data_IF_237454422085
#
_entry.id   IF_237454422085
#
_cell.length_a   1.000
_cell.length_b   1.000
_cell.length_c   1.000
_cell.angle_alpha   90.00
_cell.angle_beta   90.00
_cell.angle_gamma   90.00
#
_symmetry.space_group_name_H-M   'P 1'
#
loop_
_entity.id
_entity.type
_entity.pdbx_description
1 polymer ?
#
# COMPACT_ATOMS: atom_id res chain seq x y z
N UNK A 1 11.87 -9.38 -12.76
CA UNK A 1 12.66 -8.92 -11.16
C UNK A 1 12.71 -9.68 -10.18
N UNK A 2 13.56 -9.59 -9.23
CA UNK A 2 13.67 -10.52 -7.46
C UNK A 2 12.66 -9.41 -7.39
N UNK A 3 11.77 -9.91 -6.00
CA UNK A 3 11.38 -8.85 -4.68
C UNK A 3 12.75 -7.87 -3.96
N UNK A 4 13.60 -8.37 -4.23
CA UNK A 4 14.70 -7.85 -3.44
C UNK A 4 15.06 -6.16 -4.39
N UNK A 5 14.77 -5.78 -5.42
CA UNK A 5 14.47 -4.78 -6.11
C UNK A 5 13.25 -4.17 -5.92
N UNK A 6 12.19 -4.12 -5.30
CA UNK A 6 11.50 -3.82 -5.09
C UNK A 6 10.80 -3.06 -3.65
N UNK A 7 10.53 -1.85 -3.77
CA UNK A 7 10.74 -1.41 -2.62
C UNK A 7 9.05 -0.93 -2.01
N UNK A 8 8.22 -1.60 -0.97
CA UNK A 8 7.15 -1.08 -0.78
C UNK A 8 6.93 -0.02 1.09
N UNK A 9 6.32 0.48 0.70
CA UNK A 9 5.82 1.28 1.60
C UNK A 9 4.61 1.29 2.40
N UNK A 10 4.66 1.07 4.07
CA UNK A 10 3.86 0.59 4.65
C UNK A 10 3.64 1.76 5.78
N UNK A 11 2.31 2.32 5.42
CA UNK A 11 1.51 2.90 6.44
C UNK A 11 0.42 2.34 7.42
N UNK A 12 1.33 2.71 8.33
CA UNK A 12 -0.07 2.21 9.84
C UNK A 12 0.55 3.09 11.02
N UNK A 13 -0.23 3.50 11.84
CA UNK A 13 -0.17 3.82 12.80
C UNK A 13 -0.11 3.11 14.59
N UNK A 14 -0.64 2.07 13.62
CA UNK A 14 -0.37 1.08 14.80
C UNK A 14 1.29 0.72 14.75
N UNK A 15 1.73 0.62 15.60
CA UNK A 15 3.65 0.20 15.61
C UNK A 15 3.85 -1.65 15.45
N UNK A 16 2.55 -2.46 16.58
CA UNK A 16 2.75 -3.54 16.63
C UNK A 16 2.33 -4.10 14.56
N UNK A 17 1.38 -3.60 14.05
CA UNK A 17 1.15 -4.34 13.35
C UNK A 17 1.42 -4.09 11.99
N UNK A 18 2.14 -2.37 12.25
CA UNK A 18 3.06 -1.94 10.79
C UNK A 18 4.25 -3.18 11.13
N UNK A 19 4.80 -3.54 12.05
CA UNK A 19 5.99 -4.63 12.21
C UNK A 19 5.51 -6.24 11.87
N UNK A 20 4.38 -6.38 12.04
CA UNK A 20 3.57 -7.58 11.31
C UNK A 20 3.59 -7.77 10.39
N UNK A 21 3.99 -6.42 8.99
CA UNK A 21 3.20 -6.54 7.60
C UNK A 21 4.60 -6.38 7.46
N UNK A 22 5.66 -5.43 7.84
CA UNK A 22 6.78 -5.32 7.27
C UNK A 22 7.85 -6.72 7.89
N UNK A 23 7.20 -7.30 8.62
CA UNK A 23 8.42 -8.49 8.77
C UNK A 23 7.97 -9.24 7.51
N UNK A 24 6.98 -9.89 7.30
CA UNK A 24 6.46 -10.88 6.16
C UNK A 24 6.89 -10.12 5.08
N UNK A 25 6.58 -8.88 4.62
CA UNK A 25 7.19 -8.31 3.41
C UNK A 25 8.75 -8.75 3.46
N UNK A 26 9.64 -8.38 4.51
CA UNK A 26 10.95 -8.43 4.29
C UNK A 26 11.29 -10.30 4.20
N UNK A 27 10.24 -10.94 4.58
CA UNK A 27 10.42 -12.19 4.43
C UNK A 27 10.80 -12.79 3.32
N UNK A 28 9.75 -12.23 2.14
CA UNK A 28 9.31 -12.63 1.10
C UNK A 28 10.22 -11.74 0.19
N UNK A 29 11.40 -11.11 0.75
CA UNK A 29 12.33 -10.25 -0.31
C UNK A 29 12.55 -8.94 -0.36
N UNK A 30 11.26 -8.82 -0.14
CA UNK A 30 11.19 -6.78 -0.33
C UNK A 30 11.44 -5.95 0.54
N UNK A 31 12.53 -4.70 -0.02
CA UNK A 31 12.50 -3.79 0.63
C UNK A 31 11.50 -3.07 1.56
N UNK A 32 11.47 -2.93 2.39
CA UNK A 32 10.00 -2.11 3.53
C UNK A 32 10.33 -0.89 3.98
N UNK A 33 9.41 0.06 3.88
CA UNK A 33 10.35 1.56 4.97
C UNK A 33 8.60 1.25 5.41
N UNK A 34 8.38 1.99 7.08
CA UNK A 34 7.21 2.28 7.54
C UNK A 34 6.97 3.73 7.42
N UNK A 35 5.85 3.97 7.64
CA UNK A 35 5.45 5.14 8.34
C UNK A 35 4.64 5.30 9.20
N UNK A 36 4.31 6.47 9.76
CA UNK A 36 3.44 6.27 11.08
C UNK A 36 2.09 6.70 10.51
N UNK A 37 2.23 7.39 9.78
CA UNK A 37 1.26 8.39 9.77
C UNK A 37 1.07 9.30 8.07
N UNK A 38 -0.12 9.38 7.87
CA UNK A 38 0.07 9.84 6.44
C UNK A 38 1.11 10.99 6.02
N UNK A 39 1.61 11.81 6.67
CA UNK A 39 2.10 12.77 6.38
C UNK A 39 3.40 12.57 6.30
N UNK A 40 3.82 11.53 7.27
CA UNK A 40 5.22 10.98 7.07
C UNK A 40 5.38 9.70 5.76
N UNK A 41 4.46 9.34 5.37
CA UNK A 41 3.95 8.73 4.29
C UNK A 41 4.46 9.62 2.81
N UNK A 42 3.80 11.15 2.96
CA UNK A 42 3.43 11.85 2.10
C UNK A 42 5.31 12.50 1.72
N UNK A 43 5.88 12.92 3.20
CA UNK A 43 7.03 13.18 2.56
C UNK A 43 8.21 11.85 2.33
N UNK A 44 7.81 10.72 2.52
CA UNK A 44 8.89 9.14 2.38
C UNK A 44 8.62 9.20 0.49
N UNK A 45 7.50 9.77 0.12
CA UNK A 45 7.20 9.12 -1.49
C UNK A 45 7.55 10.26 -2.42
N UNK A 46 7.86 11.36 -1.87
CA UNK A 46 8.58 13.00 -2.27
C UNK A 46 10.15 12.52 -2.59
N UNK A 47 10.77 11.29 -1.34
CA UNK A 47 11.89 11.52 -1.22
C UNK A 47 12.22 10.18 -1.90
N UNK A 48 11.64 9.14 -1.92
CA UNK A 48 11.89 7.28 -2.26
C UNK A 48 11.07 7.52 -3.33
N UNK A 49 11.52 6.55 -3.87
CA UNK A 49 10.40 5.95 -5.22
C UNK A 49 9.92 4.46 -4.66
N UNK A 50 8.83 3.84 -4.76
CA UNK A 50 8.25 3.10 -4.10
C UNK A 50 7.71 2.25 -4.99
N UNK A 51 7.51 0.76 -5.22
CA UNK A 51 6.66 0.13 -6.78
C UNK A 51 5.32 -0.26 -5.72
N UNK A 52 5.14 -0.13 -4.68
CA UNK A 52 3.72 -0.52 -4.23
C UNK A 52 3.46 0.25 -2.65
N UNK A 53 2.69 0.52 -2.47
CA UNK A 53 2.14 1.00 -1.04
C UNK A 53 1.01 0.49 -0.15
N UNK A 54 0.86 -0.27 0.79
CA UNK A 54 0.35 -0.83 1.68
C UNK A 54 -0.16 0.28 2.88
N UNK A 55 -1.56 0.79 2.46
CA UNK A 55 -1.82 2.12 3.81
C UNK A 55 -3.30 1.41 4.78
N UNK A 56 -3.10 1.82 5.29
CA UNK A 56 -3.79 1.70 6.89
C UNK A 56 -5.23 3.13 5.91
N UNK A 57 -6.57 3.10 6.57
CA UNK A 57 -7.54 3.79 6.19
C UNK A 57 -7.75 4.40 6.75
N UNK A 58 -7.23 4.33 8.12
CA UNK A 58 -8.50 4.98 9.80
C UNK A 58 -6.40 5.13 9.99
N UNK A 59 -6.35 6.38 10.18
CA UNK A 59 -5.45 6.86 10.29
C UNK A 59 -5.37 8.64 11.04
N UNK A 60 -5.07 9.05 12.26
CA UNK A 60 -5.13 10.48 12.55
C UNK A 60 -4.95 11.61 11.52
N UNK A 61 -5.47 12.61 11.50
CA UNK A 61 -4.93 13.98 10.29
C UNK A 61 -5.28 13.40 9.40
N UNK A 62 -5.09 12.41 8.58
CA UNK A 62 -4.90 12.08 7.24
C UNK A 62 -5.75 10.52 6.95
N UNK A 63 -6.33 10.26 6.08
CA UNK A 63 -6.96 9.06 5.90
C UNK A 63 -6.38 8.47 5.03
N UNK A 64 -5.83 7.41 4.74
CA UNK A 64 -5.27 6.54 3.70
C UNK A 64 -6.03 6.91 2.08
N UNK A 65 -7.55 7.28 1.81
CA UNK A 65 -7.85 7.66 1.04
C UNK A 65 -7.40 9.17 0.58
N UNK A 66 -7.20 10.14 1.41
CA UNK A 66 -6.69 11.15 1.52
C UNK A 66 -5.26 11.34 0.91
N UNK A 67 -4.46 10.80 2.02
CA UNK A 67 -3.03 10.48 1.53
C UNK A 67 -2.87 9.61 0.28
N UNK A 68 -3.95 8.68 -0.93
CA UNK A 68 -3.98 8.41 -2.05
C UNK A 68 -4.25 9.76 -3.06
N UNK A 69 -4.82 10.19 -2.57
CA UNK A 69 -5.73 11.23 -3.43
C UNK A 69 -4.18 12.09 -3.82
N UNK A 70 -3.60 12.58 -2.69
CA UNK A 70 -2.20 13.47 -2.59
C UNK A 70 -1.27 12.58 -3.90
N UNK A 71 -1.30 11.51 -3.24
CA UNK A 71 -0.22 10.62 -3.91
C UNK A 71 -0.40 10.27 -5.20
N UNK A 72 -1.37 10.60 -5.80
CA UNK A 72 -1.98 10.85 -7.70
C UNK A 72 -1.98 11.58 -8.43
N UNK A 73 -1.07 12.59 -7.31
CA UNK A 73 -0.69 13.87 -8.26
C UNK A 73 0.62 14.03 -8.48
N UNK A 74 1.58 12.96 -8.14
CA UNK A 74 1.98 13.08 -8.40
C UNK A 74 2.51 11.48 -9.54
N UNK A 75 3.59 12.50 -10.49
CA UNK A 75 2.68 11.80 -11.97
C UNK A 75 3.71 10.45 -11.54
N UNK A 76 4.93 10.09 -11.66
CA UNK A 76 5.59 8.54 -10.90
C UNK A 76 4.62 7.95 -10.12
N UNK A 77 3.85 8.55 -9.21
CA UNK A 77 3.05 7.36 -8.63
C UNK A 77 1.20 7.45 -9.23
N UNK A 78 0.92 7.71 -10.50
CA UNK A 78 -0.19 8.12 -10.96
C UNK A 78 -0.64 6.27 -11.17
N UNK A 79 0.00 5.58 -11.28
CA UNK A 79 -0.23 3.93 -11.41
C UNK A 79 -0.05 3.24 -10.66
N UNK A 80 0.70 3.50 -9.40
CA UNK A 80 1.42 2.43 -8.36
C UNK A 80 0.11 1.85 -7.55
N UNK A 81 0.16 0.82 -7.87
CA UNK A 81 -0.49 -0.34 -6.65
C UNK A 81 -0.69 0.41 -5.51
N UNK A 82 -1.85 0.61 -4.61
CA UNK A 82 -2.16 0.98 -3.41
C UNK A 82 -2.91 -0.36 -2.57
N UNK A 83 -3.00 -0.71 -1.73
CA UNK A 83 -3.55 -1.84 -1.07
C UNK A 83 -4.08 -0.78 0.51
N UNK A 84 -5.39 -1.14 0.32
CA UNK A 84 -6.25 -0.69 1.70
C UNK A 84 -6.38 -1.09 2.51
N UNK A 85 -6.20 -0.93 4.01
CA UNK A 85 -6.39 -1.55 4.94
C UNK A 85 -7.32 -1.28 5.71
N UNK A 86 -8.63 -1.75 6.54
CA UNK A 86 -9.68 -1.13 6.69
C UNK A 86 -10.52 -1.91 8.22
N UNK A 87 -10.61 -1.04 8.28
CA UNK A 87 -11.41 -1.60 9.91
C UNK A 87 -13.46 -1.87 9.05
N UNK A 88 -13.78 -3.40 9.56
CA UNK A 88 -15.12 -3.60 9.53
C UNK A 88 -15.70 -2.40 9.54
N UNK A 89 -16.49 -2.59 8.96
CA UNK A 89 -18.62 -1.71 8.69
C UNK A 89 -18.10 -0.23 7.64
N UNK A 90 -16.79 0.31 7.16
CA UNK A 90 -16.15 0.81 6.95
C UNK A 90 -15.90 0.82 5.70
N UNK A 91 -16.09 -0.52 4.91
CA UNK A 91 -16.39 -0.98 3.65
C UNK A 91 -17.38 -0.27 2.19
N UNK A 92 -18.34 -0.30 3.27
CA UNK A 92 -19.17 0.37 2.35
C UNK A 92 -19.16 1.56 0.99
N UNK A 93 -18.22 2.44 1.84
CA UNK A 93 -17.71 3.46 0.82
C UNK A 93 -16.45 3.56 -0.48
N UNK A 94 -15.81 1.98 0.22
CA UNK A 94 -14.46 1.59 -0.69
C UNK A 94 -15.17 1.56 -2.08
N UNK A 95 -15.78 0.70 -2.43
CA UNK A 95 -16.65 0.21 -4.34
C UNK A 95 -16.16 1.93 -4.86
N UNK A 96 -16.82 2.81 -4.38
CA UNK A 96 -16.89 4.46 -5.19
C UNK A 96 -15.00 4.72 -5.34
N UNK A 97 -14.72 4.83 -3.88
CA UNK A 97 -13.14 5.08 -3.66
C UNK A 97 -11.94 4.19 -4.49
N UNK A 98 -12.70 3.29 -4.62
CA UNK A 98 -11.49 1.95 -5.51
C UNK A 98 -11.45 2.58 -6.65
N UNK A 99 -12.74 2.87 -7.33
CA UNK A 99 -12.67 3.10 -9.13
C UNK A 99 -11.94 4.59 -9.05
N UNK A 100 -12.37 5.58 -8.35
CA UNK A 100 -11.79 6.90 -7.95
C UNK A 100 -10.24 6.84 -8.08
N UNK A 101 -9.98 6.31 -7.21
CA UNK A 101 -8.79 5.95 -6.88
C UNK A 101 -7.22 5.06 -6.82
N UNK A 102 -8.16 4.44 -7.96
CA UNK A 102 -6.98 3.26 -8.36
C UNK A 102 -6.46 2.72 -7.04
N UNK A 103 -7.25 1.92 -6.39
CA UNK A 103 -6.97 1.17 -5.22
C UNK A 103 -6.79 0.10 -5.88
N UNK A 104 -5.43 -0.73 -5.70
CA UNK A 104 -5.98 -2.47 -5.82
C UNK A 104 -6.19 -3.72 -5.48
N UNK A 105 -6.13 -3.52 -4.40
CA UNK A 105 -7.19 -4.14 -3.44
C UNK A 105 -7.46 -3.71 -2.13
N UNK A 106 -8.52 -4.56 -1.30
CA UNK A 106 -8.35 -3.90 0.05
C UNK A 106 -8.56 -4.97 0.94
N UNK A 107 -8.31 -4.76 2.22
CA UNK A 107 -8.34 -6.04 3.02
C UNK A 107 -9.05 -5.53 4.86
N UNK A 108 -9.84 -6.08 5.01
CA UNK A 108 -10.72 -5.47 6.14
C UNK A 108 -9.74 -6.54 7.58
N UNK A 109 -9.98 -5.02 8.77
CA UNK A 109 -9.00 -6.09 9.71
C UNK A 109 -9.91 -7.05 11.01
N UNK A 110 -9.42 -7.83 11.05
CA UNK A 110 -7.82 -8.38 11.03
C UNK A 110 -7.51 -9.28 9.99
N UNK A 111 -6.29 -9.42 9.32
CA UNK A 111 -6.01 -9.85 7.94
C UNK A 111 -4.70 -10.72 8.58
N UNK A 112 -4.77 -11.35 7.16
CA UNK A 112 -3.82 -12.25 7.70
C UNK A 112 -2.24 -11.27 6.66
N UNK A 113 -1.35 -11.23 7.69
CA UNK A 113 -0.21 -11.07 6.49
C UNK A 113 0.79 -11.40 5.54
N UNK A 114 0.20 -13.01 5.45
CA UNK A 114 0.10 -13.90 4.18
C UNK A 114 -0.19 -13.65 3.11
N UNK A 115 -1.91 -12.93 3.45
CA UNK A 115 -2.91 -12.67 2.55
C UNK A 115 -2.24 -11.14 1.72
N UNK A 116 -1.86 -10.40 2.72
CA UNK A 116 -1.23 -9.61 2.32
C UNK A 116 0.03 -9.57 1.19
N UNK A 117 1.01 -10.20 1.21
CA UNK A 117 2.19 -10.59 1.04
C UNK A 117 2.05 -11.06 -0.63
N UNK A 118 0.63 -12.31 -0.56
CA UNK A 118 0.16 -12.50 -1.95
C UNK A 118 -0.16 -11.57 -2.69
N UNK A 119 -0.75 -10.63 -2.03
CA UNK A 119 -1.67 -9.75 -3.20
C UNK A 119 -0.49 -8.73 -3.48
N UNK A 120 0.63 -8.22 -2.73
CA UNK A 120 1.72 -7.62 -2.95
C UNK A 120 2.53 -7.99 -4.00
N UNK A 121 2.70 -9.60 -4.46
CA UNK A 121 2.94 -10.15 -4.93
C UNK A 121 2.62 -10.09 -6.55
N UNK A 122 1.15 -10.73 -6.74
CA UNK A 122 0.60 -10.25 -7.68
C UNK A 122 0.60 -9.56 -8.25
N UNK A 123 0.01 -8.44 -7.52
CA UNK A 123 0.08 -6.70 -7.91
C UNK A 123 1.47 -6.27 -8.86
N UNK A 124 2.63 -6.51 -8.31
CA UNK A 124 3.98 -6.49 -8.64
C UNK A 124 4.14 -7.10 -10.05
N UNK A 125 3.79 -8.71 -9.90
CA UNK A 125 3.49 -9.69 -11.14
C UNK A 125 3.24 -9.32 -12.37
N UNK A 126 1.83 -8.49 -11.86
CA UNK A 126 1.25 -8.09 -13.20
C UNK A 126 1.81 -7.02 -14.13
N UNK A 127 2.39 -6.02 -13.05
CA UNK A 127 2.74 -4.68 -13.65
C UNK A 127 4.44 -5.00 -14.48
N UNK A 128 4.85 -6.23 -13.93
CA UNK A 128 5.71 -6.45 -14.42
C UNK A 128 6.04 -7.47 -15.92
N UNK A 129 4.65 -7.81 -15.80
CA UNK A 129 4.65 -9.13 -17.12
C UNK A 129 4.94 -8.21 -18.83
N UNK A 130 5.40 -8.37 -19.05
CA UNK A 130 5.20 -7.93 -20.72
C UNK A 130 4.01 -7.71 -21.38
N UNK A 131 3.47 -6.78 -22.13
CA UNK A 131 2.03 -6.61 -22.29
C UNK A 131 2.53 -7.85 -23.68
N UNK A 132 1.31 -8.70 -23.31
CA UNK A 132 1.45 -9.37 -24.86
C UNK A 132 0.72 -8.95 -25.88
N UNK A 133 1.44 -8.47 -26.85
CA UNK A 133 1.28 -8.58 -28.37
C UNK A 133 -0.07 -9.37 -28.79
#
# INVERSE_FOLDING_TARGET
MSNADRHILVVEDNAALASVVRFNLQRAGFQVAVACNGRVAWDAVREEAFDLIVTDQQMPEMTGCEFCKKLRTLDQYRETPVIMLTAKGLELELPRLKDELGIAATFLKPFSPKAIVKAVEEHLEALSEPVSA
#
